data_IF_186465295191
#
_entry.id   IF_186465295191
#
_cell.length_a   1.000
_cell.length_b   1.000
_cell.length_c   1.000
_cell.angle_alpha   90.00
_cell.angle_beta   90.00
_cell.angle_gamma   90.00
#
_symmetry.space_group_name_H-M   'P 1'
#
loop_
_entity.id
_entity.type
_entity.pdbx_description
1 polymer ?
#
# COMPACT_ATOMS: atom_id res chain seq x y z
N UNK A 1 45.00 54.97 12.69
CA UNK A 1 44.34 55.08 11.52
C UNK A 1 44.92 54.23 10.20
N UNK A 2 44.34 53.28 9.52
CA UNK A 2 44.15 52.71 8.37
C UNK A 2 42.87 52.24 8.45
N UNK A 3 41.87 51.81 7.60
CA UNK A 3 41.05 51.00 7.07
C UNK A 3 41.34 50.45 5.89
N UNK A 4 41.00 49.09 5.73
CA UNK A 4 40.53 48.24 4.29
C UNK A 4 40.06 47.09 5.01
N UNK A 5 38.71 46.99 4.93
CA UNK A 5 37.59 46.67 3.47
C UNK A 5 38.59 45.41 2.71
N UNK A 6 37.99 43.94 3.07
CA UNK A 6 38.11 42.98 1.90
C UNK A 6 37.21 42.09 2.38
N UNK A 7 35.58 41.89 2.21
CA UNK A 7 35.26 40.94 1.34
C UNK A 7 35.17 39.69 1.66
N UNK A 8 33.74 39.13 1.75
CA UNK A 8 33.61 37.65 1.79
C UNK A 8 33.46 37.54 0.38
N UNK A 9 33.86 36.17 0.02
CA UNK A 9 33.74 35.26 -1.03
C UNK A 9 33.00 34.11 -0.68
N UNK A 10 31.52 34.00 -0.56
CA UNK A 10 30.48 32.57 -0.26
C UNK A 10 30.23 32.38 -1.99
N UNK A 11 31.42 31.41 -2.52
CA UNK A 11 30.77 30.56 -3.79
C UNK A 11 32.24 29.74 -4.04
N UNK A 12 31.63 28.25 -3.31
CA UNK A 12 32.24 27.43 -3.64
C UNK A 12 31.21 25.72 -3.39
N UNK A 13 29.99 25.78 -3.94
CA UNK A 13 29.18 24.32 -3.88
C UNK A 13 29.71 23.53 -4.94
N UNK A 14 30.79 23.43 -4.86
CA UNK A 14 31.06 22.05 -5.66
C UNK A 14 30.83 21.03 -5.39
N UNK A 15 30.07 20.20 -5.98
CA UNK A 15 29.83 18.64 -6.51
C UNK A 15 30.87 17.70 -5.53
N UNK A 16 30.10 17.40 -4.75
CA UNK A 16 30.03 16.45 -4.62
C UNK A 16 29.61 14.80 -5.31
N UNK A 17 30.73 13.90 -5.16
CA UNK A 17 31.05 13.17 -6.98
C UNK A 17 29.58 12.26 -6.26
N UNK A 18 28.53 11.71 -7.29
CA UNK A 18 27.25 11.25 -7.05
C UNK A 18 28.23 9.94 -7.04
N UNK A 19 27.50 9.17 -6.40
CA UNK A 19 28.51 7.61 -6.22
C UNK A 19 27.71 7.04 -7.57
N UNK A 20 29.19 6.79 -7.64
CA UNK A 20 29.09 5.75 -8.76
C UNK A 20 28.39 3.81 -8.72
N UNK A 21 27.23 4.24 -9.84
CA UNK A 21 26.23 2.83 -9.51
C UNK A 21 26.72 1.76 -10.87
N UNK A 22 27.44 0.91 -10.09
CA UNK A 22 27.75 -0.10 -11.02
C UNK A 22 26.68 -1.12 -11.69
N UNK A 23 26.61 -1.72 -12.57
CA UNK A 23 26.27 -2.03 -14.00
C UNK A 23 25.16 -1.33 -13.92
N UNK A 24 24.60 -0.88 -14.87
CA UNK A 24 23.45 -0.29 -15.56
C UNK A 24 22.22 -1.42 -15.53
N UNK A 25 22.08 -2.37 -15.52
CA UNK A 25 20.72 -3.34 -14.69
C UNK A 25 20.58 -3.08 -12.87
N UNK A 26 21.23 -2.58 -12.43
CA UNK A 26 21.20 -2.65 -10.90
C UNK A 26 20.79 -1.70 -10.61
N UNK A 27 20.67 -0.22 -11.46
CA UNK A 27 20.49 1.36 -11.59
C UNK A 27 19.13 1.23 -12.01
N UNK A 28 18.65 0.52 -12.81
CA UNK A 28 17.35 0.40 -13.85
C UNK A 28 16.26 -0.42 -12.61
N UNK A 29 16.79 -1.25 -11.88
CA UNK A 29 16.05 -2.38 -11.06
C UNK A 29 15.98 -1.07 -9.75
N UNK A 30 16.95 -0.62 -9.15
CA UNK A 30 16.35 0.16 -8.07
C UNK A 30 15.91 1.50 -8.56
N UNK A 31 15.59 2.15 -9.59
CA UNK A 31 14.67 3.29 -9.99
C UNK A 31 13.46 2.76 -10.12
N UNK A 32 13.26 1.59 -10.44
CA UNK A 32 11.87 0.88 -10.85
C UNK A 32 10.97 0.63 -9.56
N UNK A 33 11.98 -0.10 -8.46
CA UNK A 33 11.84 -0.47 -7.38
C UNK A 33 11.36 1.16 -6.46
N UNK A 34 12.11 2.17 -6.36
CA UNK A 34 11.66 3.46 -5.54
C UNK A 34 10.15 4.34 -6.10
N UNK A 35 9.84 3.91 -7.69
CA UNK A 35 8.63 4.14 -8.55
C UNK A 35 7.65 2.76 -7.99
N UNK A 36 7.67 1.52 -8.07
CA UNK A 36 6.93 0.53 -7.69
C UNK A 36 6.36 1.22 -6.16
N UNK A 37 7.22 0.97 -5.12
CA UNK A 37 7.08 1.17 -3.66
C UNK A 37 5.98 2.47 -3.64
N UNK A 38 6.27 3.81 -4.05
CA UNK A 38 6.19 4.90 -4.11
C UNK A 38 4.48 4.61 -4.23
N UNK A 39 4.09 4.04 -5.81
CA UNK A 39 2.83 3.64 -5.92
C UNK A 39 1.49 2.93 -4.91
N UNK A 40 2.42 1.91 -4.30
CA UNK A 40 1.80 0.77 -3.52
C UNK A 40 1.73 1.71 -1.94
N UNK A 41 2.49 1.88 -1.26
CA UNK A 41 2.65 2.66 -0.03
C UNK A 41 1.33 3.42 0.11
N UNK A 42 0.82 4.19 -0.38
CA UNK A 42 -0.30 4.83 0.37
C UNK A 42 -1.61 4.13 0.02
N UNK A 43 -1.90 2.76 -0.63
CA UNK A 43 -2.92 1.83 -0.91
C UNK A 43 -2.59 1.20 0.61
N UNK A 44 -1.25 0.50 0.65
CA UNK A 44 -1.08 0.12 1.56
C UNK A 44 -1.48 0.71 3.01
N UNK A 45 -1.14 1.71 3.05
CA UNK A 45 -1.93 3.00 4.25
C UNK A 45 -3.14 2.93 4.04
N UNK A 46 -3.53 3.20 3.34
CA UNK A 46 -5.20 2.79 3.84
C UNK A 46 -5.84 1.80 4.32
N UNK A 47 -4.85 0.84 3.29
CA UNK A 47 -5.98 -0.49 3.95
C UNK A 47 -5.60 -0.64 5.56
N UNK A 48 -4.25 -0.22 5.74
CA UNK A 48 -4.26 -0.19 7.29
C UNK A 48 -4.59 0.53 7.92
N UNK A 49 -5.03 1.98 7.43
CA UNK A 49 -5.91 2.59 8.06
C UNK A 49 -7.18 2.03 8.50
N UNK A 50 -7.93 1.37 7.68
CA UNK A 50 -9.41 0.82 7.62
C UNK A 50 -9.42 -0.31 7.98
N UNK A 51 -8.32 -1.19 8.28
CA UNK A 51 -8.03 -2.67 9.22
C UNK A 51 -7.98 -2.10 10.75
N UNK A 52 -7.15 -0.65 10.84
CA UNK A 52 -6.98 -0.20 12.42
C UNK A 52 -8.73 0.38 12.96
N UNK A 53 -9.27 0.69 12.12
CA UNK A 53 -10.96 1.13 12.06
C UNK A 53 -11.68 0.07 12.52
N UNK A 54 -11.39 -1.23 11.96
CA UNK A 54 -12.35 -2.16 12.31
C UNK A 54 -12.27 -2.74 13.81
N UNK A 55 -11.12 -2.21 14.20
CA UNK A 55 -10.02 -2.79 15.64
C UNK A 55 -11.46 -2.71 16.84
N UNK A 56 -12.37 -1.24 16.61
CA UNK A 56 -13.39 -1.41 18.06
C UNK A 56 -14.72 -2.37 17.42
N UNK A 57 -14.68 -2.55 16.08
CA UNK A 57 -15.99 -3.54 16.01
C UNK A 57 -15.62 -4.84 16.66
N UNK A 58 -13.85 -5.25 15.95
CA UNK A 58 -13.52 -7.04 16.03
C UNK A 58 -13.61 -6.69 17.61
N UNK A 59 -13.16 -5.89 18.59
CA UNK A 59 -13.22 -6.48 20.16
C UNK A 59 -14.39 -6.29 20.32
N UNK A 60 -15.78 -5.98 20.02
CA UNK A 60 -16.85 -6.59 20.36
C UNK A 60 -17.27 -7.61 19.98
N UNK A 61 -16.52 -8.70 19.29
CA UNK A 61 -16.66 -9.48 18.67
C UNK A 61 -17.77 -10.14 17.29
N UNK A 62 -18.44 -8.63 16.65
CA UNK A 62 -20.09 -8.36 15.97
C UNK A 62 -19.15 -8.94 14.70
N UNK A 63 -19.60 -9.91 14.04
CA UNK A 63 -18.71 -10.30 12.70
C UNK A 63 -20.50 -9.43 11.59
N UNK A 64 -21.56 -9.43 12.38
CA UNK A 64 -22.68 -8.88 11.45
C UNK A 64 -22.65 -6.97 11.12
N UNK A 65 -21.65 -6.36 12.14
CA UNK A 65 -21.54 -4.83 11.78
C UNK A 65 -21.26 -4.74 10.49
N UNK A 66 -22.13 -3.89 10.19
CA UNK A 66 -21.75 -3.07 8.63
C UNK A 66 -20.41 -2.62 8.24
N UNK A 67 -19.79 -2.28 9.01
CA UNK A 67 -18.35 -1.86 8.55
C UNK A 67 -17.55 -3.20 8.28
N UNK A 68 -17.72 -3.87 9.79
CA UNK A 68 -16.94 -5.56 9.15
C UNK A 68 -17.11 -5.92 7.53
N UNK A 69 -18.52 -5.84 7.42
CA UNK A 69 -19.11 -6.33 6.30
C UNK A 69 -18.26 -5.57 5.69
N UNK A 70 -18.67 -4.24 5.33
CA UNK A 70 -17.97 -2.83 4.17
C UNK A 70 -16.38 -3.78 4.16
N UNK A 71 -15.78 -3.78 4.87
CA UNK A 71 -14.45 -3.96 4.34
C UNK A 71 -13.75 -5.11 4.20
N UNK A 72 -14.97 -6.37 3.77
CA UNK A 72 -14.48 -7.30 3.25
C UNK A 72 -15.94 -7.60 2.09
N UNK A 73 -16.51 -6.38 1.68
CA UNK A 73 -17.37 -6.68 0.51
C UNK A 73 -16.50 -6.65 -0.98
N UNK A 74 -17.28 -7.86 -1.81
CA UNK A 74 -15.79 -7.67 -2.77
C UNK A 74 -16.15 -6.63 -4.00
N UNK A 75 -18.02 -5.58 -3.58
CA UNK A 75 -18.20 -4.49 -4.41
C UNK A 75 -17.21 -3.11 -3.64
N UNK A 76 -16.85 -3.31 -2.50
CA UNK A 76 -16.69 -2.02 -1.61
C UNK A 76 -15.63 -0.94 -2.22
N UNK A 77 -14.51 -1.49 -2.49
CA UNK A 77 -13.54 -0.04 -3.36
C UNK A 77 -13.13 -0.50 -4.64
N UNK A 78 -13.22 0.69 -6.01
CA UNK A 78 -12.86 0.86 -6.74
C UNK A 78 -11.53 1.11 -7.15
N UNK A 79 -10.72 -0.43 -7.33
CA UNK A 79 -9.46 -0.84 -7.45
C UNK A 79 -8.45 0.04 -8.67
N UNK A 80 -9.27 0.04 -9.65
CA UNK A 80 -9.25 0.30 -10.72
C UNK A 80 -9.95 1.06 -11.44
N UNK A 81 -9.73 2.71 -11.53
CA UNK A 81 -10.61 3.90 -11.99
C UNK A 81 -10.99 3.62 -13.54
N UNK A 82 -11.84 3.49 -13.92
CA UNK A 82 -12.11 3.51 -15.68
C UNK A 82 -11.97 4.79 -15.98
N UNK A 83 -10.63 4.41 -16.42
CA UNK A 83 -9.81 5.78 -17.45
C UNK A 83 -10.75 5.96 -18.92
N UNK A 84 -10.69 6.94 -19.06
CA UNK A 84 -11.10 7.02 -20.18
C UNK A 84 -10.34 6.83 -21.63
N UNK A 85 -10.94 5.56 -22.36
CA UNK A 85 -9.83 5.32 -23.48
C UNK A 85 -10.46 6.15 -25.01
N UNK A 86 -9.54 7.41 -24.44
CA UNK A 86 -10.17 8.28 -26.26
C UNK A 86 -8.15 7.90 -26.92
N UNK A 87 -7.87 7.24 -27.91
CA UNK A 87 -7.12 7.92 -29.05
C UNK A 87 -7.61 9.24 -29.51
N UNK A 88 -6.44 10.40 -29.28
CA UNK A 88 -7.02 11.22 -30.15
C UNK A 88 -8.30 11.99 -30.53
N UNK A 89 -8.99 11.93 -28.89
CA UNK A 89 -10.24 12.18 -28.95
C UNK A 89 -11.26 11.93 -29.70
N UNK A 90 -11.07 10.84 -29.94
CA UNK A 90 -12.03 9.65 -30.64
C UNK A 90 -11.83 8.29 -29.99
N UNK A 91 -13.33 7.66 -29.99
CA UNK A 91 -13.96 6.86 -28.72
C UNK A 91 -13.32 5.45 -29.51
N UNK A 92 -12.49 4.63 -29.27
CA UNK A 92 -12.53 3.39 -30.00
C UNK A 92 -13.82 2.49 -30.37
N UNK A 93 -14.28 2.19 -29.06
CA UNK A 93 -15.63 1.34 -28.80
C UNK A 93 -17.26 1.84 -29.85
N UNK A 94 -17.63 0.51 -29.94
CA UNK A 94 -18.96 0.88 -31.01
C UNK A 94 -20.31 1.36 -29.81
N UNK A 95 -20.17 1.46 -28.34
CA UNK A 95 -21.23 1.11 -27.64
C UNK A 95 -21.14 2.94 -26.97
N UNK A 96 -20.49 3.87 -27.62
CA UNK A 96 -20.53 5.41 -27.23
C UNK A 96 -20.15 5.72 -25.78
N UNK A 97 -19.94 4.40 -24.71
CA UNK A 97 -19.04 4.68 -23.96
C UNK A 97 -17.70 4.28 -23.74
N UNK A 98 -16.76 5.71 -23.73
CA UNK A 98 -15.80 5.67 -23.90
C UNK A 98 -14.99 5.47 -22.99
N UNK A 99 -15.43 5.11 -21.48
CA UNK A 99 -15.16 4.46 -20.40
C UNK A 99 -14.39 3.23 -20.36
N UNK A 100 -13.45 2.88 -19.56
CA UNK A 100 -12.83 1.31 -19.48
C UNK A 100 -13.34 0.73 -18.53
N UNK A 101 -13.38 -0.51 -18.47
CA UNK A 101 -13.85 -1.58 -17.36
C UNK A 101 -13.79 -0.90 -15.77
N UNK A 102 -14.17 -0.70 -14.77
CA UNK A 102 -13.91 -0.49 -13.63
C UNK A 102 -13.86 -1.47 -13.02
N UNK A 103 -12.65 -1.50 -12.32
CA UNK A 103 -12.80 -2.81 -11.24
C UNK A 103 -12.93 -2.81 -10.01
N UNK A 104 -13.80 -3.16 -9.19
CA UNK A 104 -14.37 -3.16 -7.89
C UNK A 104 -13.57 -4.49 -6.89
N UNK A 105 -13.22 -4.42 -6.24
CA UNK A 105 -12.69 -5.59 -5.32
C UNK A 105 -13.31 -5.09 -3.82
N UNK A 106 -12.85 -5.93 -2.90
CA UNK A 106 -12.48 -5.63 -1.26
C UNK A 106 -11.64 -5.19 -1.07
N UNK A 107 -12.27 -4.12 0.23
CA UNK A 107 -10.55 -2.72 0.43
C UNK A 107 -9.90 -4.02 1.24
N UNK A 108 -10.21 -5.33 2.14
CA UNK A 108 -9.19 -6.27 2.20
C UNK A 108 -8.22 -7.22 0.97
N UNK A 109 -8.97 -6.98 -0.08
CA UNK A 109 -8.53 -7.94 -1.59
C UNK A 109 -7.47 -6.87 -2.12
N UNK A 110 -7.46 -5.52 -2.19
CA UNK A 110 -6.75 -4.30 -2.21
C UNK A 110 -5.39 -4.15 -1.68
N UNK A 111 -5.59 -4.41 -0.60
CA UNK A 111 -4.59 -4.38 0.59
C UNK A 111 -3.79 -5.63 0.43
N UNK A 112 -4.74 -7.03 0.70
CA UNK A 112 -3.75 -8.14 0.11
C UNK A 112 -2.57 -8.30 -1.15
N UNK A 113 -3.95 -7.64 -2.49
CA UNK A 113 -2.39 -7.52 -3.52
C UNK A 113 -1.72 -6.25 -3.10
N UNK A 114 -2.17 -4.85 -2.83
CA UNK A 114 -0.72 -3.96 -2.67
C UNK A 114 -0.01 -4.10 -1.78
N UNK A 115 -0.24 -5.16 -0.42
CA UNK A 115 0.94 -5.78 0.68
C UNK A 115 1.87 -7.10 0.04
N UNK A 116 1.41 -7.79 -1.03
CA UNK A 116 2.19 -8.45 -2.11
C UNK A 116 3.06 -7.81 -2.81
N UNK A 117 2.41 -6.64 -3.41
CA UNK A 117 2.82 -5.70 -4.76
C UNK A 117 3.58 -5.38 -3.78
N UNK A 118 4.06 -4.50 -2.74
CA UNK A 118 5.00 -3.88 -2.15
C UNK A 118 6.22 -4.64 -1.76
N UNK A 119 5.51 -5.60 -1.22
CA UNK A 119 6.80 -6.58 -0.48
C UNK A 119 7.28 -7.23 -1.70
N UNK A 120 7.38 -7.31 -2.93
CA UNK A 120 7.46 -7.96 -3.88
C UNK A 120 8.73 -7.36 -4.80
N UNK A 121 8.36 -5.51 -4.65
CA UNK A 121 9.80 -4.58 -4.86
C UNK A 121 10.29 -4.33 -3.93
N UNK A 122 10.55 -4.63 -2.46
CA UNK A 122 11.82 -5.21 -1.95
C UNK A 122 12.88 -6.52 -2.40
N UNK A 123 12.35 -7.03 -3.50
CA UNK A 123 13.19 -7.56 -3.96
C UNK A 123 14.83 -7.30 -5.11
N UNK A 124 15.93 -7.75 -4.33
CA UNK A 124 17.34 -7.24 -4.71
C UNK A 124 17.66 -8.04 -6.19
N UNK A 125 17.24 -9.39 -5.81
CA UNK A 125 17.30 -10.34 -7.20
C UNK A 125 15.99 -11.00 -7.42
N UNK A 126 15.77 -11.06 -8.40
CA UNK A 126 14.49 -11.19 -9.46
C UNK A 126 14.36 -12.59 -9.51
N UNK A 127 15.49 -13.59 -9.82
CA UNK A 127 15.89 -14.71 -9.67
C UNK A 127 14.92 -15.56 -8.76
N UNK A 128 15.08 -15.12 -7.88
CA UNK A 128 14.64 -15.87 -6.50
C UNK A 128 13.06 -15.51 -6.35
N UNK A 129 12.68 -16.84 -6.36
CA UNK A 129 10.98 -16.53 -6.42
C UNK A 129 10.87 -15.78 -5.12
N UNK A 130 9.58 -14.89 -5.41
CA UNK A 130 8.62 -13.99 -4.24
C UNK A 130 8.45 -14.80 -2.93
N UNK A 131 8.26 -15.56 -3.26
CA UNK A 131 7.82 -16.35 -1.71
C UNK A 131 8.70 -16.72 -0.93
N UNK A 132 10.15 -16.66 -0.77
CA UNK A 132 11.28 -16.57 -0.43
C UNK A 132 11.73 -14.89 0.87
N UNK A 133 10.94 -13.96 0.15
CA UNK A 133 11.38 -12.54 0.94
C UNK A 133 10.85 -12.75 2.15
N UNK A 134 11.00 -12.30 3.32
CA UNK A 134 10.80 -12.26 4.67
C UNK A 134 9.42 -11.29 4.76
N UNK A 135 9.67 -9.83 4.04
CA UNK A 135 8.13 -9.01 3.27
C UNK A 135 6.97 -9.98 2.85
N UNK A 136 6.88 -10.87 1.61
CA UNK A 136 6.00 -11.40 1.21
C UNK A 136 5.61 -12.95 2.44
N UNK A 137 6.44 -13.77 2.98
CA UNK A 137 6.14 -14.41 4.01
C UNK A 137 5.40 -13.76 5.19
N UNK A 138 6.03 -12.67 5.91
CA UNK A 138 4.97 -11.55 6.75
C UNK A 138 3.39 -11.38 6.20
N UNK A 139 3.57 -10.87 4.95
CA UNK A 139 2.25 -10.34 4.73
C UNK A 139 1.81 -11.56 4.25
N UNK A 140 2.11 -12.45 3.56
CA UNK A 140 1.03 -14.06 3.75
C UNK A 140 0.91 -14.50 5.32
N UNK A 141 1.54 -14.16 6.23
CA UNK A 141 0.65 -14.91 7.51
C UNK A 141 -0.30 -14.12 7.91
N UNK A 142 -0.44 -12.62 7.58
CA UNK A 142 -1.06 -11.74 7.84
C UNK A 142 -2.35 -12.00 6.71
N UNK A 143 -2.44 -11.94 5.55
CA UNK A 143 -3.54 -12.91 5.06
C UNK A 143 -4.34 -14.50 5.26
N UNK A 144 -3.04 -15.20 6.21
CA UNK A 144 -3.77 -16.22 6.41
C UNK A 144 -4.66 -16.31 8.24
N UNK A 145 -4.33 -15.28 8.37
CA UNK A 145 -5.25 -14.76 10.00
C UNK A 145 -6.47 -14.36 9.42
N UNK A 146 -6.81 -13.48 8.32
CA UNK A 146 -7.48 -12.38 7.54
C UNK A 146 -8.56 -13.25 7.00
N UNK A 147 -7.77 -13.71 5.96
CA UNK A 147 -8.77 -15.19 5.58
C UNK A 147 -9.75 -15.84 6.39
N UNK A 148 -9.27 -15.70 7.30
CA UNK A 148 -10.12 -16.80 8.49
C UNK A 148 -10.99 -15.87 8.89
N UNK A 149 -11.18 -14.29 9.03
CA UNK A 149 -11.66 -13.64 9.59
C UNK A 149 -12.74 -13.56 8.77
N UNK A 150 -12.23 -13.31 7.75
CA UNK A 150 -13.17 -12.96 6.17
C UNK A 150 -14.16 -14.33 6.39
N UNK A 151 -13.79 -15.50 6.18
CA UNK A 151 -14.54 -16.40 6.12
C UNK A 151 -15.70 -16.63 7.52
N UNK A 152 -15.63 -15.92 8.63
CA UNK A 152 -16.56 -15.96 9.65
C UNK A 152 -17.07 -14.81 9.60
N UNK A 153 -16.99 -13.59 8.69
CA UNK A 153 -17.79 -12.39 8.12
C UNK A 153 -19.01 -13.15 7.18
N UNK A 154 -18.14 -13.40 5.93
CA UNK A 154 -18.78 -13.83 5.05
C UNK A 154 -20.00 -15.60 4.87
N UNK A 155 -19.36 -16.12 6.02
CA UNK A 155 -20.46 -16.90 6.09
C UNK A 155 -21.98 -17.45 6.30
N UNK A 156 -22.72 -18.34 6.47
CA UNK A 156 -23.78 -18.23 5.73
C UNK A 156 -24.73 -17.89 7.68
N UNK A 157 -23.73 -17.93 8.06
CA UNK A 157 -24.60 -17.65 9.71
C UNK A 157 -23.11 -16.70 10.94
N UNK A 158 -22.96 -15.22 10.05
CA UNK A 158 -21.84 -14.19 10.84
C UNK A 158 -22.84 -14.22 12.27
N UNK A 159 -21.63 -14.65 12.99
CA UNK A 159 -22.07 -14.19 14.47
C UNK A 159 -21.91 -13.14 15.56
N UNK A 160 -22.57 -13.10 15.81
CA UNK A 160 -22.29 -11.73 16.74
C UNK A 160 -21.34 -11.46 17.94
N UNK A 161 -21.02 -12.65 18.31
CA UNK A 161 -19.61 -12.88 18.97
C UNK A 161 -19.02 -14.07 18.95
N UNK A 162 -17.92 -13.68 17.94
CA UNK A 162 -16.98 -14.85 17.77
C UNK A 162 -15.92 -14.91 18.09
N UNK A 163 -15.22 -15.17 19.43
CA UNK A 163 -14.10 -15.00 20.04
C UNK A 163 -12.70 -15.42 19.36
N UNK A 164 -13.18 -16.59 18.15
CA UNK A 164 -11.91 -17.03 17.29
C UNK A 164 -11.74 -15.93 16.21
N UNK A 165 -12.69 -15.35 15.86
CA UNK A 165 -12.18 -14.65 14.63
C UNK A 165 -11.84 -13.20 15.44
N UNK A 166 -12.15 -12.99 16.58
CA UNK A 166 -10.94 -11.90 17.76
C UNK A 166 -9.86 -12.03 17.73
N UNK A 167 -9.45 -13.50 18.22
CA UNK A 167 -8.32 -13.79 18.08
C UNK A 167 -7.32 -13.98 16.75
N UNK A 168 -7.95 -14.58 15.91
CA UNK A 168 -7.07 -14.06 14.43
C UNK A 168 -6.90 -12.46 14.16
N UNK A 169 -7.91 -11.46 14.76
CA UNK A 169 -7.88 -10.27 14.50
C UNK A 169 -6.63 -9.67 15.00
N UNK A 170 -6.37 -10.13 16.24
CA UNK A 170 -5.03 -9.89 16.98
C UNK A 170 -3.81 -9.95 16.61
N UNK A 171 -3.41 -11.40 16.32
CA UNK A 171 -2.45 -12.36 15.50
C UNK A 171 -2.26 -11.60 14.60
N UNK A 172 -3.51 -11.24 13.39
CA UNK A 172 -3.04 -9.92 12.60
C UNK A 172 -2.11 -8.62 12.39
N UNK A 173 -2.70 -8.31 13.36
CA UNK A 173 -2.35 -7.32 14.36
C UNK A 173 -0.48 -7.10 14.44
N UNK A 174 -0.16 -8.32 15.46
CA UNK A 174 1.36 -8.80 15.77
C UNK A 174 1.87 -8.74 14.38
N UNK A 175 1.52 -9.44 13.51
CA UNK A 175 2.13 -9.57 12.24
C UNK A 175 2.35 -8.30 11.36
N UNK A 176 1.07 -7.86 11.74
CA UNK A 176 1.23 -6.25 10.80
C UNK A 176 2.49 -5.09 10.86
N UNK A 177 2.41 -5.25 12.05
CA UNK A 177 3.76 -4.74 12.70
C UNK A 177 4.86 -5.12 12.10
N UNK A 178 4.83 -6.14 11.98
CA UNK A 178 6.40 -6.77 11.48
C UNK A 178 6.29 -6.86 10.39
N UNK A 179 5.34 -6.79 9.36
CA UNK A 179 5.44 -6.45 7.99
C UNK A 179 5.67 -5.35 7.95
N UNK A 180 4.82 -3.88 8.79
CA UNK A 180 5.34 -2.64 8.41
C UNK A 180 6.48 -1.87 8.73
N UNK A 181 7.49 -2.79 9.81
CA UNK A 181 8.88 -2.98 10.05
C UNK A 181 9.29 -3.19 8.85
N UNK A 182 9.19 -4.35 8.03
CA UNK A 182 10.19 -4.99 7.04
C UNK A 182 9.92 -4.18 5.52
N UNK A 183 9.13 -3.25 5.69
CA UNK A 183 8.38 -2.53 4.61
C UNK A 183 9.32 -1.01 4.45
N UNK A 184 9.32 -0.57 5.63
CA UNK A 184 9.58 0.70 6.38
C UNK A 184 8.89 1.64 6.26
N UNK A 185 7.19 1.31 7.04
CA UNK A 185 6.55 2.05 6.93
C UNK A 185 6.17 2.39 8.26
N UNK A 186 5.22 3.32 8.79
CA UNK A 186 5.31 3.77 10.02
C UNK A 186 4.99 2.89 10.82
N UNK A 187 5.41 2.53 12.24
CA UNK A 187 4.33 1.18 13.30
C UNK A 187 2.97 1.82 13.61
N UNK A 188 1.99 0.92 13.19
CA UNK A 188 0.52 1.01 13.92
C UNK A 188 -0.01 2.28 15.06
N UNK A 189 0.80 2.11 15.97
CA UNK A 189 0.92 3.17 16.98
C UNK A 189 1.28 4.56 17.11
N UNK A 190 1.82 4.95 16.01
CA UNK A 190 2.49 6.12 15.67
C UNK A 190 1.43 7.22 15.44
N UNK A 191 0.23 6.71 15.10
CA UNK A 191 -1.04 7.75 14.94
C UNK A 191 -1.03 8.54 13.19
N UNK A 192 -0.04 7.75 12.39
CA UNK A 192 0.31 8.23 10.93
C UNK A 192 -0.51 7.78 10.57
N UNK A 193 -1.80 6.86 10.67
CA UNK A 193 -2.56 5.96 9.95
C UNK A 193 -4.16 6.89 10.66
N UNK A 194 -4.18 8.27 11.36
CA UNK A 194 -5.47 8.68 11.41
C UNK A 194 -6.11 9.50 10.40
N UNK A 195 -5.63 9.51 9.09
CA UNK A 195 -6.00 10.17 8.15
C UNK A 195 -5.98 9.44 6.66
N UNK A 196 -6.69 10.44 5.86
CA UNK A 196 -7.20 9.80 4.81
C UNK A 196 -5.99 9.47 3.92
N UNK A 197 -6.03 8.69 3.36
CA UNK A 197 -4.59 8.49 2.19
C UNK A 197 -5.01 8.45 0.47
N UNK A 198 -4.19 9.58 -0.31
CA UNK A 198 -4.45 9.50 -1.73
C UNK A 198 -3.93 8.36 -1.95
N UNK A 199 -5.25 7.25 -2.50
CA UNK A 199 -5.14 6.21 -3.04
C UNK A 199 -4.93 6.71 -4.82
N UNK A 200 -4.95 7.19 -5.67
CA UNK A 200 -5.37 7.42 -6.85
C UNK A 200 -3.50 7.67 -7.51
N UNK A 201 -3.25 7.06 -8.43
CA UNK A 201 -1.84 7.49 -8.94
C UNK A 201 -1.94 8.29 -9.68
N UNK A 202 -0.97 9.33 -9.37
CA UNK A 202 0.00 10.12 -9.96
C UNK A 202 -0.74 11.84 -10.39
N UNK A 203 -1.49 12.19 -9.37
CA UNK A 203 -1.69 13.79 -9.47
C UNK A 203 -0.43 14.82 -9.39
N UNK A 204 0.41 14.25 -8.39
CA UNK A 204 1.24 14.45 -8.23
C UNK A 204 2.58 13.69 -8.05
N UNK A 205 2.37 12.66 -9.22
CA UNK A 205 3.80 12.22 -9.84
C UNK A 205 4.70 13.01 -10.82
N UNK A 206 4.73 14.41 -10.57
CA UNK A 206 5.41 15.50 -10.56
C UNK A 206 5.84 15.78 -9.36
N UNK A 207 7.26 15.41 -8.25
CA UNK A 207 7.70 16.03 -8.18
C UNK A 207 8.39 17.30 -8.90
N UNK A 208 7.39 18.39 -7.93
CA UNK A 208 8.67 19.88 -8.52
C UNK A 208 10.24 19.31 -7.72
#
# INVERSE_FOLDING_TARGET
MVIRDDAFPYLNLLLTPIPFCPPAQKCIARARNSRLRRRYYGRVQQGVHEFLDLGQFMVRGDMTDANVRKFFDPLGVVVVEAKRKDVNGQCTKKDGDCRGKEIRDSRYNDMKTSMYLLGNAFRINQQKAPDNLPTVKAAKAFFKEMDAVEKSVNGKKPKKSDPVSVGHYAAALDILDQYLDLVELPPTESGHYDREFDTLVGETSRIM
#
